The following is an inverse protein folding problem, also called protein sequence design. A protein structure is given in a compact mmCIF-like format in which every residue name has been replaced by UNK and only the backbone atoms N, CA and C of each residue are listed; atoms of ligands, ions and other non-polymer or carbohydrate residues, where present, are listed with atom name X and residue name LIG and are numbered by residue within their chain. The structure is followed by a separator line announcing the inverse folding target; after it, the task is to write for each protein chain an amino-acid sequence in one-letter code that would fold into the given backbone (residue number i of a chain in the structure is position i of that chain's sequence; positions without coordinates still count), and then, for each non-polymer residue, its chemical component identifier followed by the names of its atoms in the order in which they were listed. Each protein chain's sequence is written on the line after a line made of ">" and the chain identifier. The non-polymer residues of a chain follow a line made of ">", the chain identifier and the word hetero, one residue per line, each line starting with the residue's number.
data_IF_025334092009
#
_entry.id   IF_025334092009
#
_cell.length_a   1.000
_cell.length_b   1.000
_cell.length_c   1.000
_cell.angle_alpha   90.00
_cell.angle_beta   90.00
_cell.angle_gamma   90.00
#
_symmetry.space_group_name_H-M   'P 1'
#
loop_
_entity.id
_entity.type
_entity.pdbx_description
1 polymer ?
#
# COMPACT_ATOMS: atom_id res chain seq x y z
N UNK A 1 20.04 3.41 3.43
CA UNK A 1 18.82 1.98 4.39
C UNK A 1 17.41 1.79 3.57
N UNK A 2 16.97 0.56 3.23
CA UNK A 2 15.73 -0.07 2.40
C UNK A 2 14.72 -0.03 3.76
N UNK A 3 13.53 -0.18 3.14
CA UNK A 3 12.24 -0.51 3.61
C UNK A 3 11.39 -0.22 2.44
N UNK A 4 10.40 -1.87 2.40
CA UNK A 4 9.51 -2.17 2.20
C UNK A 4 7.97 -1.64 2.12
N UNK A 5 7.27 -0.69 2.28
CA UNK A 5 6.16 0.00 2.78
C UNK A 5 4.62 -1.04 2.15
N UNK A 6 3.77 -1.60 3.10
CA UNK A 6 2.76 -2.98 2.31
C UNK A 6 1.73 -2.01 3.17
N UNK A 7 1.04 -1.49 1.84
CA UNK A 7 -0.11 -0.48 1.89
C UNK A 7 -1.30 -1.39 1.65
N UNK A 8 -2.38 -1.21 2.80
CA UNK A 8 -3.69 -1.89 2.49
C UNK A 8 -4.19 -0.75 2.27
N UNK A 9 -5.43 -0.49 1.31
CA UNK A 9 -6.15 0.42 1.00
C UNK A 9 -7.72 0.02 0.57
N UNK A 10 -8.44 0.58 1.72
CA UNK A 10 -10.44 0.33 0.94
C UNK A 10 -10.55 1.56 0.50
N UNK A 11 -10.45 2.76 1.09
CA UNK A 11 -11.07 4.18 0.09
C UNK A 11 -9.79 4.36 -1.01
N UNK A 12 -9.21 3.99 -1.41
CA UNK A 12 -8.15 4.50 -2.56
C UNK A 12 -7.26 5.74 -2.49
N UNK A 13 -7.59 6.40 -1.34
CA UNK A 13 -6.79 7.55 -0.97
C UNK A 13 -5.27 7.31 -0.42
N UNK A 14 -4.35 7.44 -1.37
CA UNK A 14 -2.52 7.69 -1.59
C UNK A 14 -2.22 8.82 -1.62
N UNK A 15 -2.71 10.43 -1.82
CA UNK A 15 -2.44 11.50 -1.84
C UNK A 15 -1.38 11.49 -0.59
N UNK A 16 -1.66 11.41 0.57
CA UNK A 16 -0.63 11.84 1.36
C UNK A 16 0.42 10.69 1.29
N UNK A 17 0.56 8.99 1.34
CA UNK A 17 1.48 8.20 1.81
C UNK A 17 2.33 8.41 0.49
N UNK A 18 2.67 8.69 -0.75
CA UNK A 18 3.85 8.35 -1.58
C UNK A 18 4.31 9.96 -1.93
N UNK A 19 3.96 10.96 -1.66
CA UNK A 19 4.59 12.07 -1.66
C UNK A 19 5.50 12.58 -0.54
N UNK A 20 4.63 12.11 0.93
CA UNK A 20 5.28 12.73 2.11
C UNK A 20 6.69 11.52 2.68
N UNK A 21 6.62 10.21 2.40
CA UNK A 21 7.76 9.41 2.97
C UNK A 21 9.07 10.14 2.05
N UNK A 22 9.03 10.27 0.59
CA UNK A 22 9.83 10.23 -0.42
C UNK A 22 10.64 11.71 -0.16
N UNK A 23 9.50 12.64 0.17
CA UNK A 23 10.10 14.01 0.05
C UNK A 23 10.26 14.49 1.48
N UNK A 24 10.35 13.23 3.01
CA UNK A 24 10.77 13.76 4.03
C UNK A 24 12.05 12.92 4.46
N UNK A 25 12.67 11.55 3.46
CA UNK A 25 13.24 10.74 3.69
C UNK A 25 14.07 10.29 2.64
N UNK A 26 14.47 11.07 1.67
CA UNK A 26 15.70 11.01 0.36
C UNK A 26 16.52 9.84 0.25
N UNK A 27 16.87 9.57 1.68
CA UNK A 27 18.02 8.38 2.20
C UNK A 27 17.59 7.10 2.51
N UNK A 28 16.15 7.17 2.16
CA UNK A 28 15.65 5.73 2.25
C UNK A 28 15.61 5.47 0.93
N UNK A 29 15.68 3.77 0.22
CA UNK A 29 15.14 3.33 -0.57
C UNK A 29 14.00 2.42 -0.85
N UNK A 30 12.78 3.02 -1.11
CA UNK A 30 11.63 2.27 -0.65
C UNK A 30 10.72 1.86 -1.71
N UNK A 31 10.59 0.17 -1.51
CA UNK A 31 9.37 0.11 -2.58
C UNK A 31 7.91 -0.29 -2.11
N UNK A 32 7.09 -0.38 -3.07
CA UNK A 32 5.90 -0.29 -2.38
C UNK A 32 5.24 -1.29 -2.69
N UNK A 33 4.38 -2.19 -1.90
CA UNK A 33 3.72 -3.28 -1.91
C UNK A 33 2.11 -2.57 -1.96
N UNK A 34 1.25 -2.85 -2.34
CA UNK A 34 -0.16 -1.97 -2.47
C UNK A 34 -1.60 -3.12 -2.59
N UNK A 35 -2.04 -3.24 -1.13
CA UNK A 35 -3.34 -4.43 -2.16
C UNK A 35 -4.77 -3.33 -1.66
N UNK A 36 -5.69 -3.41 -2.82
CA UNK A 36 -6.46 -2.87 -2.82
C UNK A 36 -7.85 -3.75 -2.59
N UNK A 37 -8.77 -2.81 -1.77
CA UNK A 37 -9.94 -3.87 -1.46
C UNK A 37 -10.80 -4.09 -3.35
N UNK A 38 -11.25 -5.25 -3.33
CA UNK A 38 -12.02 -5.17 -4.62
C UNK A 38 -13.34 -4.65 -4.67
N UNK A 39 -14.41 -4.74 -3.16
CA UNK A 39 -14.96 -3.35 -2.93
C UNK A 39 -15.08 -2.37 -3.11
N UNK A 40 -14.06 -1.77 -2.96
CA UNK A 40 -13.87 -0.70 -3.54
C UNK A 40 -14.21 -0.38 -5.05
N UNK A 41 -15.40 -0.01 -5.54
CA UNK A 41 -16.12 0.56 -6.93
C UNK A 41 -15.11 1.34 -7.98
N UNK A 42 -13.95 1.52 -7.32
CA UNK A 42 -12.90 2.33 -8.11
C UNK A 42 -12.02 1.88 -7.68
N UNK A 43 -11.90 0.26 -7.53
CA UNK A 43 -10.46 -0.35 -7.30
C UNK A 43 -9.40 -0.68 -8.50
N UNK A 44 -10.09 -1.08 -9.91
CA UNK A 44 -9.31 -0.67 -10.63
C UNK A 44 -8.53 0.93 -11.23
N UNK A 45 -9.51 2.01 -10.89
CA UNK A 45 -9.04 2.62 -11.01
C UNK A 45 -7.96 3.35 -10.32
N UNK A 46 -7.97 3.42 -9.12
CA UNK A 46 -6.54 3.30 -8.09
C UNK A 46 -5.85 2.55 -8.37
N UNK A 47 -5.47 1.40 -8.80
CA UNK A 47 -4.59 1.22 -8.98
C UNK A 47 -3.85 1.37 -10.69
N UNK A 48 -4.52 1.83 -11.51
CA UNK A 48 -4.14 2.18 -12.59
C UNK A 48 -3.59 3.71 -11.93
N UNK A 49 -4.22 4.81 -11.28
CA UNK A 49 -3.65 5.99 -10.99
C UNK A 49 -2.47 5.68 -9.87
N UNK A 50 -2.09 4.28 -9.18
CA UNK A 50 -0.94 4.01 -8.18
C UNK A 50 -0.01 3.90 -9.37
N UNK A 51 0.04 2.84 -10.48
CA UNK A 51 0.87 2.56 -11.24
C UNK A 51 1.43 3.82 -11.88
N UNK A 52 0.65 4.39 -12.39
CA UNK A 52 1.32 5.42 -13.40
C UNK A 52 1.89 6.60 -12.64
N UNK A 53 2.01 6.45 -11.14
CA UNK A 53 2.32 7.84 -9.88
C UNK A 53 3.35 7.44 -9.96
N UNK A 54 3.91 5.44 -9.59
CA UNK A 54 4.86 4.81 -8.25
C UNK A 54 5.63 4.08 -9.51
N UNK A 55 6.56 4.41 -9.72
CA UNK A 55 7.77 3.52 -10.59
C UNK A 55 7.70 1.91 -9.35
N UNK A 56 7.45 1.11 -10.16
CA UNK A 56 7.94 -0.08 -9.42
C UNK A 56 6.99 -0.56 -8.84
N UNK A 57 6.05 -0.35 -8.07
CA UNK A 57 4.74 -0.87 -7.31
C UNK A 57 4.52 -1.93 -7.84
N UNK A 58 4.09 -2.51 -6.74
CA UNK A 58 3.45 -4.07 -6.98
C UNK A 58 2.56 -4.09 -6.37
N UNK A 59 1.09 -4.27 -6.95
CA UNK A 59 -0.08 -3.94 -6.81
C UNK A 59 -1.00 -5.08 -6.38
N UNK A 60 -1.72 -5.50 -5.53
CA UNK A 60 -2.63 -7.01 -5.62
C UNK A 60 -4.07 -6.50 -5.41
N UNK A 61 -5.13 -7.02 -5.69
CA UNK A 61 -6.70 -6.85 -5.55
C UNK A 61 -7.15 -7.95 -4.51
N UNK A 62 -7.45 -7.58 -3.32
CA UNK A 62 -8.16 -8.94 -2.52
C UNK A 62 -9.59 -8.02 -2.27
N UNK A 63 -10.33 -9.07 -2.27
CA UNK A 63 -11.75 -9.10 -1.52
C UNK A 63 -11.65 -8.63 -0.03
N UNK A 64 -12.38 -8.04 0.77
CA UNK A 64 -12.69 -7.70 2.12
C UNK A 64 -12.90 -8.79 3.29
N UNK A 65 -12.55 -9.92 2.58
CA UNK A 65 -12.76 -11.29 3.61
C UNK A 65 -11.88 -11.43 4.96
N UNK A 66 -11.95 -11.37 5.69
CA UNK A 66 -11.22 -11.21 7.04
C UNK A 66 -11.23 -8.99 6.92
N UNK A 67 -11.44 -8.78 6.67
CA UNK A 67 -11.76 -7.06 7.02
C UNK A 67 -10.00 -6.88 6.75
N UNK A 68 -9.70 -5.72 7.28
CA UNK A 68 -8.77 -4.91 7.28
C UNK A 68 -7.01 -6.41 7.37
N UNK A 69 -7.28 -7.66 7.70
CA UNK A 69 -6.16 -7.77 8.27
C UNK A 69 -6.66 -9.00 7.39
N UNK A 70 -7.21 -8.95 6.19
CA UNK A 70 -6.82 -9.91 5.37
C UNK A 70 -6.46 -9.68 4.09
N UNK A 71 -6.09 -8.51 3.93
CA UNK A 71 -5.60 -8.01 2.79
C UNK A 71 -3.98 -7.73 3.36
N UNK A 72 -3.87 -7.20 4.51
CA UNK A 72 -2.60 -7.37 5.41
C UNK A 72 -1.31 -8.19 5.15
N UNK A 73 -2.15 -9.69 5.44
CA UNK A 73 -1.44 -10.73 5.40
C UNK A 73 -0.94 -11.38 4.00
N UNK A 74 -2.32 -10.61 3.06
CA UNK A 74 -1.87 -10.78 1.51
C UNK A 74 -0.46 -10.45 1.16
N UNK A 75 -0.41 -9.05 1.42
CA UNK A 75 0.79 -8.38 1.39
C UNK A 75 2.30 -8.32 2.24
N UNK A 76 1.93 -9.28 3.06
CA UNK A 76 3.11 -10.18 4.34
C UNK A 76 3.51 -11.68 3.28
N UNK A 77 2.54 -12.15 2.54
CA UNK A 77 3.39 -13.07 1.92
C UNK A 77 3.46 -12.92 0.86
N UNK A 78 2.99 -11.54 0.26
CA UNK A 78 3.16 -11.16 -1.24
C UNK A 78 5.21 -10.95 -0.99
N UNK A 79 5.21 -9.94 0.07
CA UNK A 79 6.49 -9.68 0.55
C UNK A 79 7.40 -10.68 0.54
N UNK A 80 7.25 -11.52 1.57
CA UNK A 80 8.03 -13.27 2.27
C UNK A 80 8.35 -13.88 0.38
N UNK A 81 7.27 -14.15 -0.74
CA UNK A 81 7.85 -14.85 -1.50
C UNK A 81 8.00 -13.86 -2.73
N UNK A 82 8.22 -12.88 -2.73
CA UNK A 82 9.56 -11.39 -3.14
C UNK A 82 10.99 -11.75 -3.42
N UNK A 83 10.68 -11.44 -1.87
CA UNK A 83 11.89 -11.98 -0.66
C UNK A 83 12.96 -10.60 -0.93
N UNK A 84 12.41 -9.13 -1.45
CA UNK A 84 13.62 -7.86 -1.33
C UNK A 84 13.68 -7.43 -0.36
N UNK A 85 15.21 -7.38 -0.52
CA UNK A 85 16.04 -6.93 0.09
C UNK A 85 15.59 -5.61 0.98
N UNK A 86 15.85 -5.70 2.74
CA UNK A 86 15.03 -4.25 3.30
C UNK A 86 15.30 -4.99 5.11
N UNK A 87 15.80 -3.16 5.70
CA UNK A 87 16.27 -3.20 6.87
C UNK A 87 14.89 -3.41 7.79
N UNK A 88 13.39 -3.12 7.08
CA UNK A 88 12.29 -2.80 7.78
C UNK A 88 11.21 -3.10 6.65
N UNK A 89 10.26 -3.66 7.65
CA UNK A 89 8.93 -3.40 7.03
C UNK A 89 7.83 -2.70 7.53
N UNK A 90 7.09 -1.82 6.81
CA UNK A 90 6.28 -1.12 7.39
C UNK A 90 4.77 -0.93 6.75
N UNK A 91 3.61 -1.80 7.48
CA UNK A 91 2.54 -1.91 7.48
C UNK A 91 1.46 -0.88 7.71
N UNK A 92 1.04 -0.26 6.96
CA UNK A 92 -0.12 1.34 6.64
C UNK A 92 -1.23 0.73 5.87
N UNK A 93 -2.35 1.31 6.55
CA UNK A 93 -3.63 1.32 6.28
C UNK A 93 -4.13 2.54 6.05
N UNK A 94 -5.19 2.73 5.28
CA UNK A 94 -6.36 4.24 5.62
C UNK A 94 -7.12 3.48 6.29
N UNK A 95 -7.55 5.00 6.62
CA UNK A 95 -8.60 4.89 7.79
C UNK A 95 -9.55 5.94 7.70
N UNK A 96 -10.74 6.01 7.53
CA UNK A 96 -11.28 7.67 7.59
C UNK A 96 -12.15 7.47 8.97
N UNK A 97 -11.69 8.46 9.88
CA UNK A 97 -12.34 9.00 10.99
C UNK A 97 -13.69 9.12 10.68
N UNK A 98 -14.78 8.48 11.43
CA UNK A 98 -16.47 9.88 11.50
C UNK A 98 -16.21 10.98 11.80
N UNK A 99 -15.09 11.50 12.67
CA UNK A 99 -15.30 12.68 13.30
C UNK A 99 -14.79 13.87 13.00
N UNK A 100 -13.92 13.10 11.26
CA UNK A 100 -13.43 14.27 10.22
C UNK A 100 -14.49 15.06 9.13
N UNK A 101 -15.48 15.48 9.97
CA UNK A 101 -16.17 16.45 9.08
C UNK A 101 -14.92 17.74 8.59
#
# INVERSE_FOLDING_TARGET
>A
MKANILFHTYYGDLSELFGHFKFKHPDIDLNYFVNVCSENISSNNVISDIKKNIPNVITTCTPNIGKDIGGKLVLVDLAMNLNPDSDFYIILHDKKSPHTT
#
